data_IF_469992292178
#
_entry.id   IF_469992292178
#
_cell.length_a   1.000
_cell.length_b   1.000
_cell.length_c   1.000
_cell.angle_alpha   90.00
_cell.angle_beta   90.00
_cell.angle_gamma   90.00
#
_symmetry.space_group_name_H-M   'P 1'
#
loop_
_entity.id
_entity.type
_entity.pdbx_description
1 polymer ?
#
# COMPACT_ATOMS: atom_id res chain seq x y z
N UNK A 1 -2.80 35.46 14.90
CA UNK A 1 -3.40 34.42 14.01
C UNK A 1 -2.25 33.97 12.78
N UNK A 2 -1.80 32.95 14.14
CA UNK A 2 -0.40 32.30 12.82
C UNK A 2 -0.99 30.96 12.69
N UNK A 3 -1.57 29.94 12.37
CA UNK A 3 -1.80 29.03 12.03
C UNK A 3 -1.02 28.81 10.85
N UNK A 4 0.67 28.78 10.87
CA UNK A 4 1.16 27.81 9.68
C UNK A 4 0.62 26.61 9.77
N UNK A 5 -0.32 26.06 8.29
CA UNK A 5 -0.50 25.36 7.56
C UNK A 5 0.57 24.36 7.69
N UNK A 6 1.41 23.64 8.50
CA UNK A 6 2.19 22.64 8.42
C UNK A 6 1.20 21.38 7.66
N UNK A 7 0.87 21.53 6.31
CA UNK A 7 0.32 20.22 5.65
C UNK A 7 1.51 19.30 5.67
N UNK A 8 0.18 18.11 6.48
CA UNK A 8 1.37 17.05 6.94
C UNK A 8 1.55 16.32 5.82
N UNK A 9 2.72 15.72 5.72
CA UNK A 9 3.77 15.49 4.41
C UNK A 9 3.73 13.79 4.36
N UNK A 10 4.09 13.47 3.29
CA UNK A 10 4.32 11.98 3.47
C UNK A 10 5.10 11.82 4.17
N UNK A 11 6.06 10.67 4.39
CA UNK A 11 7.32 9.48 5.19
C UNK A 11 7.27 9.38 4.10
N UNK A 12 8.42 9.66 3.35
CA UNK A 12 8.92 8.87 2.23
C UNK A 12 9.67 7.80 2.31
N UNK A 13 10.82 8.16 3.56
CA UNK A 13 11.42 6.91 4.10
C UNK A 13 11.03 5.71 4.42
N UNK A 14 9.63 6.14 4.79
CA UNK A 14 8.65 4.93 5.32
C UNK A 14 7.82 4.23 4.06
N UNK A 15 7.35 5.16 2.88
CA UNK A 15 7.39 4.73 1.96
C UNK A 15 8.46 4.08 1.36
N UNK A 16 9.33 4.49 1.09
CA UNK A 16 10.49 4.11 0.45
C UNK A 16 10.87 2.21 0.74
N UNK A 17 11.04 2.11 2.82
CA UNK A 17 10.78 1.06 2.97
C UNK A 17 9.79 0.17 2.93
N UNK A 18 8.71 0.47 2.89
CA UNK A 18 7.31 -0.58 2.48
C UNK A 18 7.20 -0.91 1.25
N UNK A 19 7.97 -0.09 0.36
CA UNK A 19 8.27 -0.89 -1.14
C UNK A 19 9.11 -1.88 -1.81
N UNK A 20 10.58 -1.48 -0.49
CA UNK A 20 11.72 -2.55 -0.47
C UNK A 20 10.95 -3.99 0.16
N UNK A 21 10.50 -3.50 1.47
CA UNK A 21 9.90 -4.65 1.86
C UNK A 21 8.94 -5.64 1.44
N UNK A 22 8.07 -5.10 0.64
CA UNK A 22 7.20 -5.59 -0.24
C UNK A 22 7.93 -6.26 -1.76
N UNK A 23 8.33 -5.77 -1.69
CA UNK A 23 9.60 -6.42 -3.24
C UNK A 23 10.53 -7.39 -3.16
N UNK A 24 10.69 -7.44 -1.56
CA UNK A 24 11.49 -8.61 -0.96
C UNK A 24 10.76 -9.98 -1.04
N UNK A 25 9.43 -9.76 -0.72
CA UNK A 25 8.85 -10.94 -0.63
C UNK A 25 8.06 -11.24 -1.86
N UNK A 26 7.50 -10.24 -2.71
CA UNK A 26 6.78 -10.26 -3.84
C UNK A 26 6.40 -11.42 -4.68
N UNK A 27 7.61 -12.53 -4.60
CA UNK A 27 6.82 -13.87 -5.16
C UNK A 27 5.93 -14.67 -4.08
N UNK A 28 6.26 -14.43 -2.93
CA UNK A 28 5.75 -15.01 -1.84
C UNK A 28 4.29 -14.58 -1.86
N UNK A 29 4.08 -13.17 -1.78
CA UNK A 29 2.86 -12.70 -1.60
C UNK A 29 2.07 -13.06 -3.08
N UNK A 30 2.57 -12.94 -3.96
CA UNK A 30 2.10 -13.43 -5.08
C UNK A 30 1.55 -14.83 -5.29
N UNK A 31 2.51 -16.32 -4.95
CA UNK A 31 1.77 -17.00 -4.80
C UNK A 31 1.20 -17.49 -3.96
N UNK A 32 0.06 -16.46 -2.65
CA UNK A 32 -0.79 -16.55 -1.71
C UNK A 32 -1.41 -16.27 -2.74
N UNK A 33 -1.64 -15.04 -3.18
CA UNK A 33 -2.91 -14.37 -3.68
C UNK A 33 -3.02 -14.91 -4.77
N UNK A 34 -2.85 -15.97 -5.45
CA UNK A 34 -2.84 -16.87 -6.87
C UNK A 34 -3.82 -18.29 -6.13
N UNK A 35 -2.87 -18.75 -5.14
CA UNK A 35 -3.26 -20.05 -4.47
C UNK A 35 -4.79 -20.38 -2.95
N UNK A 36 -4.18 -19.52 -2.53
CA UNK A 36 -4.97 -18.51 -1.49
C UNK A 36 -6.22 -18.41 -1.41
N UNK A 37 -7.53 -19.13 -0.64
CA UNK A 37 -8.36 -18.18 -0.42
C UNK A 37 -8.92 -17.13 0.59
N UNK A 38 -9.69 -16.25 0.16
CA UNK A 38 -9.30 -14.86 1.03
C UNK A 38 -9.34 -14.99 2.52
N UNK A 39 -10.17 -16.17 3.40
CA UNK A 39 -10.50 -16.89 4.71
C UNK A 39 -9.48 -17.52 4.99
N UNK A 40 -8.66 -17.50 4.17
CA UNK A 40 -7.33 -18.85 4.41
C UNK A 40 -6.18 -18.14 5.12
N UNK A 41 -5.60 -18.83 6.03
CA UNK A 41 -4.51 -18.18 6.85
C UNK A 41 -3.29 -17.76 6.75
N UNK A 42 -2.60 -17.95 5.35
CA UNK A 42 -1.61 -17.45 4.54
C UNK A 42 -2.45 -16.10 4.10
N UNK A 43 -3.19 -16.24 3.82
CA UNK A 43 -4.00 -14.84 2.77
C UNK A 43 -4.09 -14.16 4.73
N UNK A 44 -4.78 -14.06 4.85
CA UNK A 44 -5.19 -13.38 6.38
C UNK A 44 -3.53 -12.72 6.66
N UNK A 45 -2.61 -13.96 7.09
CA UNK A 45 -1.47 -13.26 7.08
C UNK A 45 -0.46 -12.27 6.58
N UNK A 46 -0.84 -12.38 5.29
CA UNK A 46 0.12 -11.39 4.28
C UNK A 46 -0.62 -10.58 4.46
N UNK A 47 -2.11 -10.31 4.37
CA UNK A 47 -2.98 -9.06 4.75
C UNK A 47 -2.11 -7.85 6.13
N UNK A 48 -2.08 -9.06 7.31
CA UNK A 48 -1.58 -8.70 8.46
C UNK A 48 -0.31 -7.66 8.56
N UNK A 49 0.75 -8.45 7.55
CA UNK A 49 2.08 -8.08 7.14
C UNK A 49 1.89 -6.75 6.40
N UNK A 50 1.52 -6.74 5.31
CA UNK A 50 1.27 -5.88 4.56
C UNK A 50 0.18 -4.58 5.39
N UNK A 51 -0.25 -4.32 6.11
CA UNK A 51 -1.16 -3.64 7.02
C UNK A 51 0.25 -2.83 7.76
N UNK A 52 0.67 -3.60 8.07
CA UNK A 52 1.89 -3.17 9.40
C UNK A 52 3.17 -2.54 9.20
N UNK A 53 3.54 -2.75 7.55
CA UNK A 53 4.24 -2.41 6.95
C UNK A 53 4.12 -1.10 6.13
N UNK A 54 2.57 -1.25 6.18
CA UNK A 54 2.14 0.14 5.33
C UNK A 54 2.15 1.68 6.77
N UNK A 55 1.58 1.06 7.75
CA UNK A 55 1.39 1.69 8.97
C UNK A 55 2.26 3.34 9.04
N UNK A 56 3.33 2.98 9.17
CA UNK A 56 4.57 4.15 9.13
C UNK A 56 3.95 5.06 8.05
N UNK A 57 4.08 4.58 6.90
CA UNK A 57 3.48 5.44 5.61
C UNK A 57 2.23 6.75 5.59
N UNK A 58 1.39 6.37 6.69
CA UNK A 58 0.32 6.91 7.10
C UNK A 58 -0.16 7.34 8.38
N UNK A 59 1.28 7.41 9.57
CA UNK A 59 1.14 7.69 10.95
C UNK A 59 0.17 9.27 11.21
N UNK A 60 0.15 9.95 9.84
CA UNK A 60 -0.46 11.32 10.14
C UNK A 60 -1.78 11.44 9.82
N UNK A 61 -2.57 10.52 9.05
CA UNK A 61 -3.76 10.46 9.05
C UNK A 61 -4.34 10.52 10.07
N UNK A 62 -6.25 11.14 10.11
CA UNK A 62 -6.96 10.92 11.47
C UNK A 62 -8.35 10.07 10.66
N UNK A 63 -8.30 9.40 9.28
CA UNK A 63 -9.07 8.23 9.18
C UNK A 63 -8.63 7.23 9.36
N UNK A 64 -9.21 5.81 9.07
CA UNK A 64 -8.63 4.76 8.85
C UNK A 64 -8.10 4.43 7.89
N UNK A 65 -6.62 3.94 7.21
CA UNK A 65 -5.80 3.97 6.57
C UNK A 65 -6.55 2.40 5.77
N UNK A 66 -6.80 1.92 4.78
CA UNK A 66 -7.40 0.51 4.24
C UNK A 66 -6.30 0.30 2.72
N UNK A 67 -6.58 -1.30 2.24
CA UNK A 67 -5.99 -1.29 1.24
C UNK A 67 -6.66 -2.87 0.55
N UNK A 68 -6.55 -3.44 -0.45
CA UNK A 68 -6.95 -4.32 -1.09
C UNK A 68 -6.71 -4.94 -1.89
N UNK A 69 -6.30 -6.23 -2.29
CA UNK A 69 -5.63 -6.86 -4.11
C UNK A 69 -6.94 -7.13 -4.56
N UNK A 70 -6.81 -6.44 -6.01
CA UNK A 70 -7.44 -6.65 -6.99
C UNK A 70 -6.92 -7.98 -7.70
N UNK A 71 -7.67 -9.04 -7.19
CA UNK A 71 -7.07 -10.44 -8.29
C UNK A 71 -7.69 -10.57 -9.37
N UNK A 72 -9.02 -10.37 -9.70
CA UNK A 72 -9.92 -10.38 -10.82
C UNK A 72 -9.38 -10.14 -12.44
N UNK A 73 -7.74 -9.80 -12.23
CA UNK A 73 -6.86 -9.19 -13.68
C UNK A 73 -5.78 -9.75 -13.28
N UNK A 74 -5.04 -9.74 -14.51
CA UNK A 74 -3.39 -10.01 -14.67
C UNK A 74 -2.82 -8.56 -15.73
N UNK A 75 -2.15 -8.14 -14.89
CA UNK A 75 -1.63 -8.58 -13.70
C UNK A 75 -2.64 -8.51 -12.42
N UNK A 76 -2.32 -8.68 -11.23
CA UNK A 76 -3.30 -8.52 -10.16
C UNK A 76 -2.60 -7.05 -9.75
N UNK A 77 -3.55 -6.59 -9.15
CA UNK A 77 -3.43 -5.11 -8.72
C UNK A 77 -3.38 -4.83 -7.19
N UNK A 78 -2.25 -4.09 -6.49
CA UNK A 78 -2.53 -3.58 -5.29
C UNK A 78 -3.10 -2.27 -5.11
N UNK A 79 -4.42 -2.08 -4.12
CA UNK A 79 -5.03 -0.73 -4.48
C UNK A 79 -5.22 0.11 -3.14
N UNK A 80 -4.30 0.54 -3.14
CA UNK A 80 -4.47 1.75 -1.84
C UNK A 80 -5.50 2.64 -1.60
N UNK A 81 -6.00 2.75 -0.44
CA UNK A 81 -7.85 3.47 -0.89
C UNK A 81 -7.25 4.52 0.80
N UNK A 82 -7.34 5.63 -0.37
CA UNK A 82 -7.52 7.14 0.23
C UNK A 82 -8.88 7.68 1.35
N UNK A 83 -9.78 6.70 1.26
CA UNK A 83 -10.31 7.15 1.96
C UNK A 83 -11.16 8.67 1.81
N UNK A 84 -11.13 9.51 0.58
CA UNK A 84 -11.45 10.51 0.73
C UNK A 84 -10.85 11.64 1.14
N UNK A 85 -9.40 10.87 1.96
CA UNK A 85 -8.27 11.97 2.87
C UNK A 85 -7.50 12.73 2.14
N UNK A 86 -7.06 13.95 2.44
CA UNK A 86 -6.42 14.41 1.33
C UNK A 86 -5.09 14.25 1.32
N UNK A 87 -4.25 13.77 2.73
CA UNK A 87 -3.18 13.46 3.24
C UNK A 87 -2.59 11.82 3.16
N UNK A 88 -4.05 10.79 3.03
CA UNK A 88 -4.06 9.76 2.46
C UNK A 88 -3.73 9.54 1.08
N UNK A 89 -4.03 10.76 -0.13
CA UNK A 89 -4.35 10.61 -1.18
C UNK A 89 -2.97 11.55 -1.53
N UNK A 90 -2.32 12.10 -0.96
CA UNK A 90 -0.82 12.90 -1.25
C UNK A 90 0.15 11.76 -0.72
N UNK A 91 -0.12 10.36 0.35
CA UNK A 91 0.33 9.31 0.80
C UNK A 91 0.22 8.45 -0.91
N UNK A 92 -0.56 7.98 -1.12
CA UNK A 92 -0.72 7.41 -2.32
C UNK A 92 0.02 7.84 -3.96
N UNK A 93 0.02 8.96 -3.97
CA UNK A 93 1.14 9.62 -5.12
C UNK A 93 2.29 9.53 -4.49
N UNK A 94 2.74 9.40 -3.90
CA UNK A 94 4.03 9.52 -3.45
C UNK A 94 3.97 7.92 -3.54
N UNK A 95 3.55 6.91 -3.24
CA UNK A 95 3.65 5.45 -3.30
C UNK A 95 3.57 5.52 -4.47
N UNK A 96 2.93 5.71 -5.83
CA UNK A 96 3.30 5.60 -7.09
C UNK A 96 4.39 6.43 -7.75
N UNK A 97 4.64 7.24 -7.05
CA UNK A 97 6.03 7.87 -7.13
C UNK A 97 7.56 7.10 -7.06
N UNK A 98 7.21 6.57 -5.90
CA UNK A 98 8.65 4.89 -5.39
C UNK A 98 7.93 4.08 -5.93
N UNK A 99 7.05 3.62 -6.74
CA UNK A 99 6.58 1.91 -6.87
C UNK A 99 7.77 1.55 -8.11
N UNK A 100 8.21 0.57 -7.38
CA UNK A 100 9.77 -0.14 -8.24
C UNK A 100 9.24 -0.75 -9.16
N UNK A 101 9.91 -0.60 -10.50
CA UNK A 101 9.82 -1.46 -11.68
C UNK A 101 9.55 -3.07 -11.54
N UNK A 102 10.44 -3.63 -10.89
CA UNK A 102 10.48 -4.87 -11.13
C UNK A 102 9.06 -5.77 -10.70
N UNK A 103 8.25 -4.53 -9.65
CA UNK A 103 7.25 -5.18 -9.60
C UNK A 103 5.84 -4.83 -10.68
N UNK A 104 6.32 -4.35 -11.62
CA UNK A 104 5.28 -3.97 -12.90
C UNK A 104 5.29 -5.31 -13.55
N UNK A 105 6.19 -6.04 -13.56
CA UNK A 105 5.29 -7.06 -13.71
C UNK A 105 5.21 -8.22 -13.05
N UNK A 106 4.48 -8.03 -11.95
CA UNK A 106 4.18 -8.71 -11.12
C UNK A 106 2.87 -8.40 -10.47
N UNK A 107 2.82 -7.13 -10.44
CA UNK A 107 1.81 -6.80 -9.91
C UNK A 107 1.40 -5.57 -9.58
N UNK A 108 0.62 -5.01 -10.35
CA UNK A 108 0.16 -3.56 -10.42
C UNK A 108 -0.07 -2.92 -8.86
N UNK A 109 -0.05 -1.75 -9.00
CA UNK A 109 -0.16 -0.43 -8.04
C UNK A 109 -0.94 0.53 -8.52
N UNK A 110 -2.41 0.79 -7.73
CA UNK A 110 -3.17 1.76 -7.86
C UNK A 110 -3.75 2.54 -6.56
N UNK A 111 -4.18 3.95 -6.74
CA UNK A 111 -4.87 4.46 -5.42
C UNK A 111 -6.01 4.98 -5.82
N UNK A 112 -7.08 4.41 -5.03
CA UNK A 112 -8.21 4.92 -4.98
C UNK A 112 -9.08 5.36 -4.16
N UNK A 113 -10.05 5.73 -4.18
CA UNK A 113 -11.10 6.16 -3.17
C UNK A 113 -11.69 5.05 -2.03
#
# INVERSE_FOLDING_TARGET
MFEKFFKKKPNEKAIRKFWKDFEERSDLYMNILENEAEDGDDYLWMMSLVRTSLKPCVLDTTVGCDFRFDRNRDPMRFVFLHMNDAYLRAVGEKMKEFYPQSLAEKIEFAVEE
#
